data_IF_149817761322
#
_entry.id   IF_149817761322
#
_cell.length_a   1.000
_cell.length_b   1.000
_cell.length_c   1.000
_cell.angle_alpha   90.00
_cell.angle_beta   90.00
_cell.angle_gamma   90.00
#
_symmetry.space_group_name_H-M   'P 1'
#
loop_
_entity.id
_entity.type
_entity.pdbx_description
1 polymer ?
#
# COMPACT_ATOMS: atom_id res chain seq x y z
N UNK A 1 39.34 -22.82 -22.90
CA UNK A 1 37.86 -22.40 -22.61
C UNK A 1 37.88 -21.67 -20.54
N UNK A 2 38.41 -20.75 -20.83
CA UNK A 2 38.87 -19.95 -19.40
C UNK A 2 38.14 -18.54 -19.47
N UNK A 3 37.60 -18.17 -20.31
CA UNK A 3 37.00 -16.78 -20.86
C UNK A 3 35.83 -16.00 -19.89
N UNK A 4 34.84 -17.89 -19.66
CA UNK A 4 33.80 -17.32 -19.07
C UNK A 4 33.43 -16.87 -17.64
N UNK A 5 33.99 -17.08 -16.74
CA UNK A 5 34.34 -17.11 -15.56
C UNK A 5 34.30 -15.17 -14.67
N UNK A 6 35.01 -14.54 -15.74
CA UNK A 6 35.56 -13.47 -15.25
C UNK A 6 34.42 -12.18 -15.55
N UNK A 7 33.41 -12.68 -16.42
CA UNK A 7 32.62 -11.85 -16.83
C UNK A 7 31.31 -11.60 -15.67
N UNK A 8 30.90 -12.67 -14.87
CA UNK A 8 30.12 -13.71 -13.97
C UNK A 8 30.26 -12.28 -12.55
N UNK A 9 31.61 -12.04 -12.51
CA UNK A 9 32.26 -11.52 -11.05
C UNK A 9 32.02 -10.47 -11.44
N UNK A 10 32.62 -9.27 -12.47
CA UNK A 10 32.31 -7.84 -12.37
C UNK A 10 30.82 -7.53 -12.72
N UNK A 11 29.95 -8.19 -13.04
CA UNK A 11 28.48 -7.70 -13.60
C UNK A 11 27.70 -7.82 -12.02
N UNK A 12 28.32 -8.53 -10.75
CA UNK A 12 27.76 -8.71 -9.57
C UNK A 12 28.56 -7.55 -8.87
N UNK A 13 29.54 -7.36 -8.57
CA UNK A 13 30.16 -6.34 -8.21
C UNK A 13 29.80 -5.08 -8.50
N UNK A 14 29.39 -4.33 -10.05
CA UNK A 14 29.06 -3.13 -10.30
C UNK A 14 27.55 -2.79 -9.40
N UNK A 15 26.54 -4.03 -9.24
CA UNK A 15 25.55 -4.11 -9.18
C UNK A 15 25.34 -3.78 -7.80
N UNK A 16 26.01 -4.63 -6.64
CA UNK A 16 26.09 -4.12 -5.47
C UNK A 16 26.90 -2.77 -4.63
N UNK A 17 28.26 -2.28 -5.66
CA UNK A 17 28.26 -0.87 -5.09
C UNK A 17 27.37 -0.05 -5.76
N UNK A 18 26.62 -0.13 -6.72
CA UNK A 18 25.32 0.93 -7.10
C UNK A 18 24.30 0.91 -6.18
N UNK A 19 23.82 -0.53 -5.31
CA UNK A 19 22.68 -0.50 -4.56
C UNK A 19 23.01 0.17 -3.14
N UNK A 20 24.68 -0.47 -2.63
CA UNK A 20 25.07 0.42 -1.41
C UNK A 20 25.12 2.08 -1.93
N UNK A 21 25.49 2.52 -3.00
CA UNK A 21 25.61 4.01 -2.80
C UNK A 21 23.79 4.74 -2.92
N UNK A 22 23.30 3.67 -3.45
CA UNK A 22 21.44 4.31 -3.07
C UNK A 22 21.45 4.17 -1.89
N UNK A 23 21.56 3.20 -0.48
CA UNK A 23 21.58 2.95 0.69
C UNK A 23 22.35 3.96 1.01
N UNK A 24 23.33 4.18 0.95
CA UNK A 24 24.42 5.35 1.83
C UNK A 24 23.23 6.46 1.61
N UNK A 25 22.72 6.90 0.36
CA UNK A 25 22.29 8.12 0.21
C UNK A 25 20.84 8.45 0.50
N UNK A 26 19.97 7.38 1.00
CA UNK A 26 19.18 6.91 1.62
C UNK A 26 19.08 7.30 3.27
N UNK A 27 19.89 6.79 3.90
CA UNK A 27 20.64 7.05 4.75
C UNK A 27 20.91 8.74 5.26
N UNK A 28 21.65 9.14 4.30
CA UNK A 28 21.78 10.18 4.53
C UNK A 28 20.41 11.16 4.64
N UNK A 29 19.97 11.79 3.59
CA UNK A 29 18.49 12.07 3.59
C UNK A 29 17.48 11.62 5.22
N UNK A 30 17.73 10.67 6.12
CA UNK A 30 17.13 9.79 7.12
C UNK A 30 17.72 10.68 8.65
N UNK A 31 19.24 11.01 8.05
CA UNK A 31 19.43 12.25 9.12
C UNK A 31 19.37 13.48 9.10
N UNK A 32 18.73 13.60 7.54
CA UNK A 32 17.72 15.04 8.09
C UNK A 32 16.50 15.28 8.37
N UNK A 33 16.00 13.82 8.52
CA UNK A 33 14.41 13.91 8.64
C UNK A 33 14.12 14.22 10.23
N UNK A 34 13.02 14.92 10.55
CA UNK A 34 12.84 15.52 11.72
C UNK A 34 12.63 14.71 12.76
N UNK A 35 13.22 15.23 13.64
CA UNK A 35 13.03 13.83 15.32
C UNK A 35 12.02 12.91 15.58
N UNK A 36 10.60 13.86 14.87
CA UNK A 36 9.53 13.17 15.29
C UNK A 36 8.79 12.67 13.44
N UNK A 37 9.55 12.62 12.41
CA UNK A 37 9.44 12.04 11.37
C UNK A 37 9.40 10.20 11.02
N UNK A 38 7.94 9.86 10.66
CA UNK A 38 7.52 8.64 10.21
C UNK A 38 8.13 8.35 8.86
N UNK A 39 9.40 7.13 8.84
CA UNK A 39 9.65 7.13 7.77
C UNK A 39 9.36 6.05 6.90
N UNK A 40 9.03 5.45 6.21
CA UNK A 40 8.10 4.02 5.76
C UNK A 40 8.72 3.88 4.34
N UNK A 41 9.18 2.32 4.27
CA UNK A 41 9.69 2.08 2.72
C UNK A 41 8.54 1.73 1.43
N UNK A 42 8.98 1.88 0.82
CA UNK A 42 8.36 1.75 -0.56
C UNK A 42 8.78 0.04 -0.92
N UNK A 43 8.27 -0.59 -1.22
CA UNK A 43 8.44 -1.86 -1.34
C UNK A 43 7.97 -2.09 -3.27
N UNK A 44 7.25 -1.77 -3.62
CA UNK A 44 6.38 -1.74 -5.51
C UNK A 44 5.82 -0.32 -5.31
N UNK A 45 5.48 -0.27 -6.19
CA UNK A 45 4.66 0.47 -7.45
C UNK A 45 3.62 0.01 -8.37
N UNK A 46 2.40 0.25 -8.31
CA UNK A 46 1.41 -0.64 -9.20
C UNK A 46 0.90 0.96 -10.08
N UNK A 47 1.28 1.48 -11.51
CA UNK A 47 0.81 2.18 -12.54
C UNK A 47 0.65 3.55 -11.51
N UNK A 48 1.77 3.86 -10.85
CA UNK A 48 2.37 5.22 -10.18
C UNK A 48 1.88 5.11 -8.22
N UNK A 49 1.25 3.89 -8.77
CA UNK A 49 0.89 3.50 -6.81
C UNK A 49 1.32 3.11 -5.69
N UNK A 50 1.66 3.80 -4.98
CA UNK A 50 3.11 3.32 -4.10
C UNK A 50 2.22 2.06 -2.84
N UNK A 51 3.25 1.18 -2.82
CA UNK A 51 2.98 0.10 -2.02
C UNK A 51 3.96 -0.20 -1.01
N UNK A 52 3.69 0.00 0.39
CA UNK A 52 5.07 0.39 1.47
C UNK A 52 5.13 -1.13 2.06
N UNK A 53 5.85 -0.95 3.11
CA UNK A 53 6.42 -1.52 4.42
C UNK A 53 5.14 -2.47 5.20
N UNK A 54 4.71 -0.68 5.59
CA UNK A 54 3.04 -0.33 6.78
C UNK A 54 2.32 -1.53 5.90
N UNK A 55 2.08 -1.43 4.49
CA UNK A 55 0.81 -1.70 3.64
C UNK A 55 1.10 -2.73 3.77
N UNK A 56 2.15 -3.75 3.53
CA UNK A 56 2.39 -5.13 3.58
C UNK A 56 1.75 -5.73 4.80
N UNK A 57 2.45 -5.14 5.71
CA UNK A 57 2.14 -5.88 7.40
C UNK A 57 0.66 -5.84 7.89
N UNK A 58 0.06 -4.49 7.36
CA UNK A 58 -1.58 -4.58 7.13
C UNK A 58 -2.10 -5.70 7.02
N UNK A 59 -1.82 -5.92 5.35
CA UNK A 59 -2.14 -7.07 4.47
C UNK A 59 -2.33 -8.65 5.07
N UNK A 60 -0.96 -8.75 5.21
CA UNK A 60 -0.68 -10.41 6.16
C UNK A 60 -1.26 -9.71 7.19
N UNK A 61 -1.55 -9.13 8.48
CA UNK A 61 -2.54 -9.31 9.26
C UNK A 61 -3.86 -9.40 8.94
N UNK A 62 -4.62 -8.72 8.30
CA UNK A 62 -6.04 -8.79 7.71
C UNK A 62 -6.07 -9.99 6.81
N UNK A 63 -5.03 -10.74 5.71
CA UNK A 63 -5.39 -11.83 5.44
C UNK A 63 -4.80 -13.31 5.54
N UNK A 64 -4.26 -13.01 7.22
CA UNK A 64 -3.79 -14.02 8.20
C UNK A 64 -2.46 -14.90 6.78
N UNK A 65 -2.13 -13.74 5.86
CA UNK A 65 -0.65 -14.61 5.11
C UNK A 65 0.60 -14.68 5.93
N UNK A 66 1.20 -15.28 6.47
CA UNK A 66 2.94 -14.91 7.47
C UNK A 66 3.62 -14.64 5.78
N UNK A 67 3.43 -15.51 4.86
CA UNK A 67 4.55 -15.21 3.72
C UNK A 67 4.38 -13.81 3.20
N UNK A 68 5.60 -12.93 3.13
CA UNK A 68 5.30 -11.37 2.44
C UNK A 68 5.53 -12.11 1.02
N UNK A 69 6.07 -12.59 0.35
CA UNK A 69 5.86 -12.98 -0.61
C UNK A 69 4.83 -13.38 -1.84
N UNK A 70 4.37 -13.84 -0.84
CA UNK A 70 2.91 -14.45 -1.05
C UNK A 70 1.96 -13.63 -1.19
N UNK A 71 2.25 -12.61 0.04
CA UNK A 71 1.34 -11.35 0.26
C UNK A 71 0.83 -10.97 -0.17
N UNK A 72 2.94 -10.03 -1.45
CA UNK A 72 2.74 -8.84 -2.53
C UNK A 72 2.52 -9.39 -3.60
N UNK A 73 2.05 -10.65 -3.84
CA UNK A 73 1.92 -11.23 -5.38
C UNK A 73 0.34 -11.20 -5.14
N UNK A 74 -0.42 -11.96 -4.17
CA UNK A 74 -1.71 -11.78 -3.93
C UNK A 74 -2.35 -10.56 -4.05
N UNK A 75 -1.54 -9.03 -3.38
CA UNK A 75 -1.94 -7.93 -2.95
C UNK A 75 -2.04 -7.30 -4.57
N UNK A 76 -0.83 -7.60 -5.38
CA UNK A 76 -0.48 -6.92 -6.68
C UNK A 76 -2.20 -7.78 -7.95
N UNK A 77 -1.87 -8.66 -7.32
CA UNK A 77 -3.07 -9.58 -8.17
C UNK A 77 -4.74 -8.77 -7.70
N UNK A 78 -4.90 -8.53 -6.95
CA UNK A 78 -6.29 -7.65 -6.22
C UNK A 78 -6.32 -6.19 -6.34
N UNK A 79 -5.11 -5.44 -6.71
CA UNK A 79 -5.39 -4.32 -7.13
C UNK A 79 -5.41 -4.47 -8.68
N UNK A 80 -4.51 -5.05 -10.00
CA UNK A 80 -4.86 -5.13 -11.20
C UNK A 80 -6.29 -5.67 -10.91
N UNK A 81 -6.86 -6.70 -10.63
CA UNK A 81 -7.95 -7.14 -10.83
C UNK A 81 -9.31 -6.28 -10.65
N UNK A 82 -9.16 -5.55 -9.78
CA UNK A 82 -9.95 -3.89 -9.21
C UNK A 82 -10.13 -2.90 -10.21
N UNK A 83 -8.57 -3.09 -10.26
CA UNK A 83 -8.52 -1.87 -11.69
C UNK A 83 -9.27 -1.77 -12.67
N UNK A 84 -9.24 -3.60 -13.19
CA UNK A 84 -9.72 -4.24 -14.54
C UNK A 84 -11.10 -4.17 -14.57
N UNK A 85 -11.86 -4.37 -13.66
CA UNK A 85 -12.86 -4.47 -12.87
C UNK A 85 -13.53 -3.18 -13.18
N UNK A 86 -12.75 -2.22 -12.58
CA UNK A 86 -13.40 -0.81 -12.56
C UNK A 86 -13.58 0.02 -14.13
N UNK A 87 -12.21 -0.33 -14.57
CA UNK A 87 -12.51 -0.12 -16.11
C UNK A 87 -13.16 -0.60 -16.94
N UNK A 88 -14.05 -1.77 -16.41
CA UNK A 88 -14.85 -2.46 -17.50
C UNK A 88 -16.37 -1.94 -16.86
N UNK A 89 -16.40 -1.22 -15.62
CA UNK A 89 -17.53 -0.58 -14.97
C UNK A 89 -18.37 -1.46 -14.32
N UNK A 90 -17.83 -2.21 -13.87
CA UNK A 90 -18.05 -2.82 -12.37
C UNK A 90 -18.18 -2.17 -11.45
N UNK A 91 -19.59 -1.97 -11.01
CA UNK A 91 -19.47 -1.09 -9.47
C UNK A 91 -19.68 -1.92 -8.40
N UNK A 92 -19.26 -1.38 -7.21
CA UNK A 92 -18.84 -2.11 -5.92
C UNK A 92 -20.69 -2.04 -5.53
N UNK A 93 -20.87 -3.74 -5.40
CA UNK A 93 -22.64 -3.48 -4.61
C UNK A 93 -22.78 -2.64 -3.25
N UNK A 94 -23.78 -2.06 -3.35
CA UNK A 94 -23.55 -1.61 -2.31
C UNK A 94 -23.77 -2.02 -0.61
N UNK A 95 -24.20 -3.34 -0.95
CA UNK A 95 -23.87 -4.44 0.18
C UNK A 95 -22.25 -4.13 1.22
N UNK A 96 -21.58 -4.30 -0.04
CA UNK A 96 -20.11 -4.10 0.45
C UNK A 96 -19.79 -3.05 1.09
N UNK A 97 -19.87 -2.11 0.24
CA UNK A 97 -19.89 -0.75 1.16
C UNK A 97 -20.39 -0.73 2.61
N UNK A 98 -21.59 -0.64 2.85
CA UNK A 98 -22.56 -0.57 3.58
C UNK A 98 -21.49 -1.69 4.78
N UNK A 99 -21.25 -2.81 4.28
CA UNK A 99 -20.69 -4.02 5.55
C UNK A 99 -18.96 -2.72 5.69
N UNK A 100 -18.39 -2.44 5.10
CA UNK A 100 -16.90 -1.95 5.05
C UNK A 100 -17.27 -0.48 6.26
N UNK A 101 -18.76 -0.14 6.35
CA UNK A 101 -18.98 1.11 6.56
C UNK A 101 -19.58 0.75 8.15
N UNK A 102 -19.74 -0.81 8.56
CA UNK A 102 -20.15 -1.22 10.09
C UNK A 102 -18.57 -1.67 10.52
N UNK A 103 -17.80 -2.12 9.22
CA UNK A 103 -16.84 -2.06 10.19
C UNK A 103 -15.37 -1.15 10.72
N UNK A 104 -15.77 0.08 10.14
CA UNK A 104 -15.36 1.57 10.25
C UNK A 104 -16.08 1.91 11.87
N UNK A 105 -17.14 1.63 11.59
CA UNK A 105 -17.69 1.94 12.84
C UNK A 105 -17.50 1.03 14.13
N UNK A 106 -17.47 -0.01 13.80
CA UNK A 106 -17.40 -0.91 15.13
C UNK A 106 -15.60 -1.01 15.52
N UNK A 107 -14.57 -0.52 14.21
CA UNK A 107 -13.21 -0.54 14.46
C UNK A 107 -13.29 0.98 16.02
N UNK A 108 -13.73 1.70 15.41
CA UNK A 108 -13.84 3.18 15.88
C UNK A 108 -14.66 3.23 17.25
N UNK A 109 -15.14 2.19 17.67
CA UNK A 109 -16.25 2.26 18.81
C UNK A 109 -17.33 3.76 18.61
N UNK A 110 -17.60 3.35 17.35
CA UNK A 110 -18.92 4.85 17.02
C UNK A 110 -19.80 4.42 16.39
N UNK A 111 -20.93 5.01 16.26
CA UNK A 111 -22.32 4.75 15.90
C UNK A 111 -22.45 5.95 14.44
N UNK A 112 -23.89 5.15 14.14
CA UNK A 112 -23.36 5.60 12.28
C UNK A 112 -24.05 7.54 12.83
N UNK A 113 -24.57 8.02 13.46
CA UNK A 113 -24.83 9.46 14.20
C UNK A 113 -24.00 10.04 14.20
N UNK A 114 -23.10 9.31 14.66
CA UNK A 114 -21.56 10.27 15.54
C UNK A 114 -20.64 10.73 14.13
N UNK A 115 -20.59 9.24 13.78
CA UNK A 115 -19.42 9.47 12.18
C UNK A 115 -20.27 10.41 11.47
N UNK A 116 -21.72 10.80 10.82
CA UNK A 116 -22.18 11.70 10.18
C UNK A 116 -22.11 12.87 10.47
N UNK A 117 -21.96 13.05 11.84
CA UNK A 117 -21.83 14.88 12.91
C UNK A 117 -20.12 14.62 12.50
N UNK A 118 -18.93 14.03 12.43
CA UNK A 118 -18.00 14.08 12.39
C UNK A 118 -17.56 14.24 10.99
N UNK A 119 -18.34 13.47 10.20
CA UNK A 119 -18.41 14.39 8.52
C UNK A 119 -18.78 15.37 8.07
N UNK A 120 -19.89 15.94 8.90
CA UNK A 120 -20.29 17.34 8.59
C UNK A 120 -19.57 18.19 9.32
N UNK A 121 -19.15 18.26 10.66
CA UNK A 121 -17.84 19.05 10.95
C UNK A 121 -16.99 19.16 10.13
N UNK A 122 -16.33 18.17 9.54
CA UNK A 122 -15.19 18.41 8.37
C UNK A 122 -15.74 18.58 7.09
N UNK A 123 -16.63 19.34 6.96
CA UNK A 123 -17.65 19.86 5.63
C UNK A 123 -17.85 18.64 4.42
N UNK A 124 -17.85 17.41 5.07
CA UNK A 124 -18.11 16.11 4.15
C UNK A 124 -19.28 15.47 4.28
N UNK A 125 -19.79 15.33 3.00
CA UNK A 125 -21.56 14.57 2.87
C UNK A 125 -21.24 13.16 3.70
N UNK A 126 -22.36 12.70 4.62
CA UNK A 126 -22.01 10.98 4.63
C UNK A 126 -21.96 10.52 2.60
N UNK A 127 -22.69 11.28 1.52
CA UNK A 127 -22.57 10.10 0.52
C UNK A 127 -21.19 10.45 -0.37
N UNK A 128 -20.62 11.35 -0.04
CA UNK A 128 -19.32 11.82 -0.39
C UNK A 128 -18.57 10.70 0.27
N UNK A 129 -18.73 10.48 1.78
CA UNK A 129 -18.37 9.47 2.42
C UNK A 129 -18.04 7.89 1.40
N UNK A 130 -19.66 8.09 1.29
CA UNK A 130 -19.29 6.40 0.59
C UNK A 130 -18.86 6.44 -0.93
N UNK A 131 -18.90 7.55 -1.68
CA UNK A 131 -18.21 7.43 -2.80
C UNK A 131 -16.66 7.35 -2.52
N UNK A 132 -16.23 7.52 -1.59
CA UNK A 132 -14.59 7.30 -1.24
C UNK A 132 -14.75 6.31 -1.18
N UNK A 133 -15.46 5.37 -0.08
CA UNK A 133 -15.76 4.09 0.66
C UNK A 133 -15.78 3.32 -1.22
N UNK A 134 -16.34 3.12 -1.77
CA UNK A 134 -16.52 2.98 -3.61
C UNK A 134 -15.28 2.92 -4.11
N UNK A 135 -14.46 4.39 -4.09
CA UNK A 135 -13.50 4.24 -4.56
C UNK A 135 -11.74 3.75 -4.11
N UNK A 136 -12.11 3.21 -2.98
CA UNK A 136 -10.89 2.84 -2.23
C UNK A 136 -10.85 1.04 -2.78
#
# INVERSE_FOLDING_TARGET
MKIVLFLFSFLNFSFFAFAQNYLNQSLEYLKEAPENSIVDAILFSVDGDPFSLIDLKKYMFLSGIKDPKKACRNYIQALLIAKKAKSLGAKVPEKIINQAIKEILKRNNMDLSTLKVLLESKGISFEEFKKFIENQ
#
